data_IF_157069395089
#
_entry.id   IF_157069395089
#
_cell.length_a   1.000
_cell.length_b   1.000
_cell.length_c   1.000
_cell.angle_alpha   90.00
_cell.angle_beta   90.00
_cell.angle_gamma   90.00
#
_symmetry.space_group_name_H-M   'P 1'
#
loop_
_entity.id
_entity.type
_entity.pdbx_description
1 polymer ?
#
# COMPACT_ATOMS: atom_id res chain seq x y z
N UNK A 1 -1.79 1.57 -18.36
CA UNK A 1 -2.38 1.68 -16.77
C UNK A 1 -2.44 3.25 -15.99
N UNK A 2 -3.35 3.37 -15.68
CA UNK A 2 -3.06 4.74 -14.96
C UNK A 2 -2.52 4.95 -13.49
N UNK A 3 -2.44 5.85 -13.35
CA UNK A 3 -1.61 5.86 -11.72
C UNK A 3 -3.21 5.11 -10.78
N UNK A 4 -4.19 5.65 -10.82
CA UNK A 4 -5.15 5.07 -10.21
C UNK A 4 -4.94 3.06 -10.10
N UNK A 5 -4.80 3.12 -11.02
CA UNK A 5 -5.23 1.47 -11.48
C UNK A 5 -3.69 0.58 -10.67
N UNK A 6 -2.81 1.60 -11.04
CA UNK A 6 -1.94 0.72 -10.40
C UNK A 6 -1.46 0.82 -9.10
N UNK A 7 -2.25 2.00 -8.11
CA UNK A 7 -2.38 1.80 -6.42
C UNK A 7 -3.16 0.72 -6.52
N UNK A 8 -4.23 0.88 -6.59
CA UNK A 8 -5.16 -0.27 -6.71
C UNK A 8 -4.64 -1.52 -6.64
N UNK A 9 -3.99 -1.99 -7.52
CA UNK A 9 -3.67 -3.17 -8.35
C UNK A 9 -2.21 -3.27 -6.85
N UNK A 10 -1.55 -2.44 -6.34
CA UNK A 10 -0.47 -2.54 -5.63
C UNK A 10 -1.09 -2.82 -4.15
N UNK A 11 -2.29 -2.29 -3.94
CA UNK A 11 -3.08 -2.63 -2.49
C UNK A 11 -4.10 -3.65 -2.42
N UNK A 12 -3.95 -4.40 -3.63
CA UNK A 12 -4.43 -5.81 -3.30
C UNK A 12 -3.54 -7.17 -3.22
N UNK A 13 -2.20 -6.72 -3.77
CA UNK A 13 -1.29 -7.07 -3.62
C UNK A 13 -1.10 -7.37 -1.64
N UNK A 14 -0.42 -5.80 -1.61
CA UNK A 14 -0.04 -5.86 -0.22
C UNK A 14 -1.38 -6.19 0.55
N UNK A 15 -2.57 -6.08 0.58
CA UNK A 15 -3.74 -6.93 1.09
C UNK A 15 -3.03 -8.48 1.68
N UNK A 16 -3.03 -8.88 0.42
CA UNK A 16 -3.11 -10.69 0.36
C UNK A 16 -1.84 -11.09 1.17
N UNK A 17 -0.56 -10.16 1.09
CA UNK A 17 0.67 -10.41 1.98
C UNK A 17 0.12 -9.95 3.47
N UNK A 18 -0.37 -8.98 3.89
CA UNK A 18 -0.94 -8.56 5.58
C UNK A 18 -1.87 -9.51 6.19
N UNK A 19 -2.91 -10.36 5.28
CA UNK A 19 -3.70 -11.06 5.75
C UNK A 19 -2.76 -12.54 5.62
N UNK A 20 -1.60 -12.84 5.34
CA UNK A 20 -1.18 -13.95 5.22
C UNK A 20 -0.25 -13.59 6.70
N UNK A 21 0.26 -12.19 7.32
CA UNK A 21 0.62 -12.32 8.50
C UNK A 21 -0.45 -11.82 9.22
N UNK A 22 -1.76 -12.12 9.27
CA UNK A 22 -2.37 -12.26 10.62
C UNK A 22 -3.03 -11.09 10.73
N UNK A 23 -2.92 -9.72 9.94
CA UNK A 23 -3.15 -8.47 9.81
C UNK A 23 -4.89 -8.22 10.60
N UNK A 24 -5.64 -7.33 11.34
CA UNK A 24 -6.61 -7.33 11.00
C UNK A 24 -7.06 -6.13 10.24
N UNK A 25 -8.62 -6.54 10.07
CA UNK A 25 -9.07 -5.44 8.96
C UNK A 25 -8.32 -3.97 8.84
N UNK A 26 -8.59 -3.42 10.23
CA UNK A 26 -8.00 -2.32 10.18
C UNK A 26 -6.89 -1.71 9.67
N UNK A 27 -6.04 -2.52 9.96
CA UNK A 27 -4.68 -2.76 9.34
C UNK A 27 -3.87 -2.66 8.26
N UNK A 28 -4.86 -3.82 7.53
CA UNK A 28 -5.17 -3.59 6.37
C UNK A 28 -5.40 -3.05 5.50
N UNK A 29 -6.75 -2.23 6.08
CA UNK A 29 -6.82 -0.76 5.18
C UNK A 29 -6.21 0.10 5.14
N UNK A 30 -5.50 0.00 5.97
CA UNK A 30 -4.42 1.48 6.24
C UNK A 30 -3.18 1.25 5.70
N UNK A 31 -2.83 -0.26 6.17
CA UNK A 31 -1.09 -0.81 5.74
C UNK A 31 -1.14 -0.52 4.06
N UNK A 32 -2.27 -1.16 3.78
CA UNK A 32 -2.46 -1.82 2.21
C UNK A 32 -2.01 -0.41 1.18
N UNK A 33 -3.25 0.88 1.68
CA UNK A 33 -3.09 1.60 0.71
C UNK A 33 -1.29 2.80 0.88
N UNK A 34 -0.75 2.37 2.53
CA UNK A 34 0.56 3.03 2.27
C UNK A 34 1.48 2.66 1.34
N UNK A 35 1.44 1.67 1.13
CA UNK A 35 2.54 0.32 0.62
C UNK A 35 2.48 0.39 -1.04
N UNK A 36 1.06 0.46 -1.16
CA UNK A 36 0.83 0.92 -2.19
C UNK A 36 1.14 2.17 -3.03
N UNK A 37 1.18 3.68 -1.90
CA UNK A 37 1.58 4.65 -2.56
C UNK A 37 3.20 4.34 -2.38
N UNK A 38 3.91 4.13 -1.57
CA UNK A 38 5.14 3.94 -1.55
C UNK A 38 5.45 3.07 -2.66
N UNK A 39 5.01 2.07 -3.62
CA UNK A 39 5.39 1.24 -4.74
C UNK A 39 5.30 1.95 -5.77
N UNK A 40 4.14 2.61 -5.84
CA UNK A 40 3.81 4.09 -6.73
C UNK A 40 5.01 4.96 -6.93
N UNK A 41 4.98 5.76 -6.02
CA UNK A 41 5.69 6.77 -6.06
C UNK A 41 7.21 6.50 -5.78
N UNK A 42 7.57 5.63 -5.23
CA UNK A 42 9.10 5.40 -5.43
C UNK A 42 9.60 5.41 -3.90
N UNK A 43 8.84 5.95 -3.10
CA UNK A 43 9.25 6.72 -2.01
C UNK A 43 8.17 6.83 -0.83
N UNK A 44 8.61 6.94 0.80
CA UNK A 44 7.64 6.87 1.66
C UNK A 44 7.19 8.11 1.67
N UNK A 45 5.89 8.28 2.26
CA UNK A 45 5.14 9.04 2.13
C UNK A 45 5.69 10.21 2.97
N UNK A 46 6.60 9.79 3.98
CA UNK A 46 6.59 10.95 5.39
C UNK A 46 8.47 11.46 5.02
N UNK A 47 8.60 11.08 3.87
CA UNK A 47 10.05 11.50 3.47
C UNK A 47 10.04 13.01 3.16
N UNK A 48 9.34 13.73 3.01
CA UNK A 48 9.18 14.82 2.15
C UNK A 48 9.93 15.68 3.48
N UNK A 49 9.88 15.59 4.17
CA UNK A 49 10.16 16.27 5.18
C UNK A 49 11.33 16.94 5.23
N UNK A 50 12.52 16.28 4.80
CA UNK A 50 13.00 16.73 5.14
C UNK A 50 14.05 17.59 4.12
#
# INVERSE_FOLDING_TARGET
MTEQEQLFTFAVAATMGLIARGATPSEVRDTAWQYAQFAVNGKPQEDEEV
#
